data_IF_783880364268
#
_entry.id   IF_783880364268
#
_cell.length_a   1.000
_cell.length_b   1.000
_cell.length_c   1.000
_cell.angle_alpha   90.00
_cell.angle_beta   90.00
_cell.angle_gamma   90.00
#
_symmetry.space_group_name_H-M   'P 1'
#
loop_
_entity.id
_entity.type
_entity.pdbx_description
1 polymer ?
#
# COMPACT_ATOMS: atom_id res chain seq x y z
N UNK A 1 5.71 36.14 21.34
CA UNK A 1 4.65 35.32 21.88
C UNK A 1 3.41 35.59 20.83
N UNK A 2 4.19 35.43 19.78
CA UNK A 2 3.01 34.84 18.43
C UNK A 2 3.30 33.68 17.54
N UNK A 3 4.17 32.50 18.38
CA UNK A 3 4.52 31.43 17.49
C UNK A 3 3.98 30.27 17.95
N UNK A 4 3.34 30.19 19.24
CA UNK A 4 2.64 29.02 19.73
C UNK A 4 1.11 28.66 19.36
N UNK A 5 0.47 29.55 18.99
CA UNK A 5 -0.98 29.01 18.52
C UNK A 5 -1.40 28.01 17.54
N UNK A 6 -0.40 28.29 16.28
CA UNK A 6 -0.39 27.09 14.85
C UNK A 6 0.12 26.07 15.48
N UNK A 7 0.25 25.67 16.36
CA UNK A 7 0.82 24.17 16.79
C UNK A 7 -0.57 23.08 17.12
N UNK A 8 -1.41 24.02 17.70
CA UNK A 8 -2.45 23.11 18.44
C UNK A 8 -3.85 22.75 17.30
N UNK A 9 -4.16 23.03 16.45
CA UNK A 9 -5.14 23.06 15.65
C UNK A 9 -5.22 21.97 14.98
N UNK A 10 -5.99 21.18 15.26
CA UNK A 10 -6.72 19.64 14.81
C UNK A 10 -7.10 19.78 13.44
N UNK A 11 -7.99 20.73 12.98
CA UNK A 11 -8.81 20.57 11.99
C UNK A 11 -8.14 22.42 11.53
N UNK A 12 -8.40 22.34 10.46
CA UNK A 12 -8.04 23.75 9.56
C UNK A 12 -8.79 24.55 9.19
N UNK A 13 -10.16 23.86 9.22
CA UNK A 13 -11.30 24.93 9.44
C UNK A 13 -11.62 25.73 10.00
N UNK A 14 -10.98 25.47 11.61
CA UNK A 14 -10.96 26.23 12.80
C UNK A 14 -9.58 26.94 13.04
N UNK A 15 -8.94 27.02 11.75
CA UNK A 15 -7.54 28.48 11.74
C UNK A 15 -7.77 29.34 12.16
N UNK A 16 -6.99 30.16 13.14
CA UNK A 16 -7.46 31.56 13.50
C UNK A 16 -6.72 32.62 12.13
N UNK A 17 -7.86 33.46 11.99
CA UNK A 17 -7.59 34.60 11.48
C UNK A 17 -7.58 33.98 9.71
N UNK A 18 -7.28 34.84 8.60
CA UNK A 18 -7.22 34.72 7.38
C UNK A 18 -6.91 33.07 6.71
N UNK A 19 -7.84 32.43 6.30
CA UNK A 19 -7.39 31.12 5.15
C UNK A 19 -6.74 31.52 4.44
N UNK A 20 -5.52 31.80 4.38
CA UNK A 20 -4.94 31.91 3.29
C UNK A 20 -3.80 30.36 2.93
N UNK A 21 -2.89 30.76 1.98
CA UNK A 21 -2.24 29.26 1.66
C UNK A 21 -0.99 29.49 2.61
N UNK A 22 -0.26 30.77 2.75
CA UNK A 22 0.55 31.04 3.60
C UNK A 22 -0.10 30.25 4.88
N UNK A 23 -0.85 30.69 5.96
CA UNK A 23 -1.35 30.02 6.60
C UNK A 23 -1.40 28.55 6.94
N UNK A 24 -1.54 27.94 6.19
CA UNK A 24 -2.68 26.55 5.79
C UNK A 24 -0.62 25.96 5.83
N UNK A 25 0.69 26.15 5.18
CA UNK A 25 1.39 26.11 4.50
C UNK A 25 2.20 25.98 5.96
N UNK A 26 2.56 27.00 6.71
CA UNK A 26 2.94 27.48 8.28
C UNK A 26 2.70 26.31 9.14
N UNK A 27 0.69 26.03 9.16
CA UNK A 27 0.45 25.26 9.83
C UNK A 27 0.64 23.82 9.76
N UNK A 28 0.80 23.47 8.53
CA UNK A 28 1.12 21.91 8.42
C UNK A 28 2.57 21.58 8.08
N UNK A 29 3.49 22.69 8.18
CA UNK A 29 5.02 22.65 8.34
C UNK A 29 5.01 22.43 10.06
N UNK A 30 4.39 23.37 11.40
CA UNK A 30 4.88 23.14 12.47
C UNK A 30 4.62 21.61 12.96
N UNK A 31 2.57 21.17 12.03
CA UNK A 31 2.84 19.70 12.76
C UNK A 31 4.04 18.83 12.23
N UNK A 32 3.93 19.19 11.07
CA UNK A 32 5.40 17.92 10.76
C UNK A 32 6.37 17.91 11.65
N UNK A 33 7.03 18.95 11.93
CA UNK A 33 8.29 19.10 12.90
C UNK A 33 7.90 18.99 14.02
N UNK A 34 6.51 18.56 14.66
CA UNK A 34 5.85 17.92 15.79
C UNK A 34 5.50 16.65 15.77
N UNK A 35 5.98 16.01 14.83
CA UNK A 35 5.35 14.45 13.95
C UNK A 35 3.73 14.51 14.14
N UNK A 36 3.17 15.08 13.94
CA UNK A 36 2.17 15.20 13.93
C UNK A 36 1.74 15.19 12.11
N UNK A 37 1.51 13.84 11.18
CA UNK A 37 1.73 13.77 10.31
C UNK A 37 0.05 13.93 9.60
N UNK A 38 -0.98 13.83 10.29
CA UNK A 38 -2.08 13.81 9.95
C UNK A 38 -3.18 15.25 10.29
N UNK A 39 -3.62 15.57 9.70
CA UNK A 39 -4.70 16.87 10.35
C UNK A 39 -5.72 16.94 9.48
N UNK A 40 -7.04 17.34 9.93
CA UNK A 40 -8.47 17.46 9.57
C UNK A 40 -8.51 18.62 8.69
N UNK A 41 -9.06 18.63 7.68
CA UNK A 41 -9.89 19.74 6.75
C UNK A 41 -11.59 19.25 6.78
N UNK A 42 -12.18 19.76 7.96
CA UNK A 42 -13.63 18.92 8.01
C UNK A 42 -13.72 17.71 7.73
N UNK A 43 -14.42 17.25 6.43
CA UNK A 43 -14.85 16.00 6.78
C UNK A 43 -13.38 15.09 5.48
N UNK A 44 -12.35 15.95 5.39
CA UNK A 44 -11.50 15.22 5.00
C UNK A 44 -9.99 15.06 5.94
N UNK A 45 -9.08 14.16 5.92
CA UNK A 45 -7.99 14.32 6.30
C UNK A 45 -6.78 13.80 5.57
N UNK A 46 -6.07 14.69 6.17
CA UNK A 46 -4.70 15.23 5.15
C UNK A 46 -3.60 14.32 5.84
N UNK A 47 -3.03 13.68 4.91
CA UNK A 47 -1.82 13.38 5.39
C UNK A 47 -0.31 13.13 4.77
N UNK A 48 0.42 14.03 5.20
CA UNK A 48 2.02 14.27 4.86
C UNK A 48 2.85 12.86 5.16
N UNK A 49 3.72 12.48 4.22
CA UNK A 49 4.22 11.12 4.74
C UNK A 49 5.49 11.93 4.67
N UNK A 50 6.01 11.56 6.20
CA UNK A 50 7.34 11.42 6.78
C UNK A 50 8.43 10.74 6.06
N UNK A 51 8.49 9.99 5.51
CA UNK A 51 9.31 9.05 4.78
C UNK A 51 10.33 8.05 5.76
N UNK A 52 9.80 7.53 6.89
CA UNK A 52 10.47 6.98 8.05
C UNK A 52 9.76 5.68 7.39
N UNK A 53 10.34 4.83 7.49
CA UNK A 53 10.64 3.03 7.17
C UNK A 53 9.55 2.94 8.58
N UNK A 54 8.66 2.60 8.55
CA UNK A 54 7.35 1.80 9.61
C UNK A 54 6.48 0.73 9.35
N UNK A 55 8.16 0.39 8.44
CA UNK A 55 7.59 -1.41 7.80
C UNK A 55 6.38 -1.93 7.33
N UNK A 56 5.89 -2.82 7.18
CA UNK A 56 4.55 -3.73 6.48
C UNK A 56 3.41 -3.31 7.41
N UNK A 57 2.01 -2.64 7.03
CA UNK A 57 1.30 -2.77 8.08
C UNK A 57 0.76 -3.95 8.14
N UNK A 58 0.41 -4.53 6.80
CA UNK A 58 -0.21 -5.89 7.72
C UNK A 58 0.25 -7.10 8.25
N UNK A 59 1.52 -6.80 8.85
CA UNK A 59 2.33 -8.20 9.52
C UNK A 59 1.64 -8.08 10.78
N UNK A 60 1.78 -9.35 11.66
CA UNK A 60 1.28 -9.35 12.91
C UNK A 60 2.55 -8.17 14.01
N UNK A 61 3.49 -8.15 13.55
CA UNK A 61 5.12 -7.89 13.56
C UNK A 61 4.50 -5.80 14.17
N UNK A 62 3.51 -5.52 12.96
CA UNK A 62 3.26 -4.14 12.79
C UNK A 62 1.95 -3.69 13.91
N UNK A 63 1.74 -4.67 14.45
CA UNK A 63 0.49 -4.44 15.74
C UNK A 63 0.62 -2.87 16.70
N UNK A 64 1.49 -2.88 16.73
CA UNK A 64 2.02 -1.61 17.17
C UNK A 64 1.66 0.04 16.47
N UNK A 65 1.64 -0.63 15.09
CA UNK A 65 1.45 0.55 14.17
C UNK A 65 -0.07 1.15 13.77
N UNK A 66 -1.03 0.21 13.84
CA UNK A 66 -2.55 0.30 13.90
C UNK A 66 -2.81 1.42 14.93
N UNK A 67 -1.90 0.89 16.36
CA UNK A 67 -2.73 1.84 17.43
C UNK A 67 -2.12 2.84 17.78
N UNK A 68 -1.17 3.38 16.87
CA UNK A 68 -0.41 4.67 16.05
C UNK A 68 -1.25 5.62 15.73
N UNK A 69 -1.90 5.43 14.84
CA UNK A 69 -3.20 6.31 13.98
C UNK A 69 -4.48 6.39 14.46
N UNK A 70 -4.74 7.32 15.13
CA UNK A 70 -5.75 7.24 16.11
C UNK A 70 -7.00 8.28 14.97
N UNK A 71 -6.47 9.32 13.89
CA UNK A 71 -6.86 9.71 13.10
C UNK A 71 -7.56 9.13 11.74
N UNK A 72 -6.59 7.82 11.79
CA UNK A 72 -7.49 7.12 10.63
C UNK A 72 -8.28 5.93 10.91
N UNK A 73 -8.55 5.61 12.61
CA UNK A 73 -9.24 4.98 13.05
C UNK A 73 -10.34 5.63 13.26
N UNK A 74 -10.50 6.52 13.62
CA UNK A 74 -11.54 7.65 13.27
C UNK A 74 -12.19 7.49 12.25
N UNK A 75 -11.71 7.64 11.16
CA UNK A 75 -12.12 7.21 9.33
C UNK A 75 -12.94 6.36 9.77
N UNK A 76 -12.20 5.10 9.99
CA UNK A 76 -12.84 3.35 9.77
C UNK A 76 -14.12 3.07 10.76
N UNK A 77 -14.08 4.06 12.19
CA UNK A 77 -15.12 4.31 12.84
C UNK A 77 -16.54 4.48 12.33
N UNK A 78 -16.19 6.07 11.62
CA UNK A 78 -16.89 7.10 11.40
C UNK A 78 -17.98 6.51 9.95
N UNK A 79 -17.40 5.40 8.96
CA UNK A 79 -17.38 4.58 7.98
C UNK A 79 -18.38 3.18 8.48
N UNK A 80 -18.14 2.59 9.26
CA UNK A 80 -18.85 1.64 9.91
C UNK A 80 -20.18 1.91 10.49
N UNK A 81 -20.01 3.00 11.16
CA UNK A 81 -20.98 3.93 12.31
C UNK A 81 -22.45 3.95 11.01
N UNK A 82 -21.60 5.04 10.11
CA UNK A 82 -22.80 5.25 9.15
C UNK A 82 -23.33 4.13 8.15
N UNK A 83 -22.38 3.10 7.87
CA UNK A 83 -23.03 2.34 7.06
C UNK A 83 -23.94 1.08 7.65
N UNK A 84 -23.82 1.42 9.55
CA UNK A 84 -24.79 0.74 10.42
C UNK A 84 -26.10 1.44 10.62
N UNK A 85 -26.27 2.75 10.73
CA UNK A 85 -27.16 3.59 11.01
C UNK A 85 -28.07 3.51 9.75
N UNK A 86 -27.21 4.20 8.61
CA UNK A 86 -28.01 4.43 7.35
C UNK A 86 -28.26 3.39 6.22
N UNK A 87 -27.71 2.11 6.56
CA UNK A 87 -27.75 0.81 5.65
C UNK A 87 -27.35 1.44 4.41
N UNK A 88 -26.52 2.20 4.06
CA UNK A 88 -26.06 3.16 2.74
C UNK A 88 -24.49 2.40 2.83
N UNK A 89 -23.58 1.72 1.29
CA UNK A 89 -22.59 1.78 1.21
C UNK A 89 -21.38 2.87 1.67
N UNK A 90 -20.46 3.10 2.35
CA UNK A 90 -19.76 3.95 2.33
C UNK A 90 -18.11 3.85 1.83
N UNK A 91 -17.53 4.70 1.52
CA UNK A 91 -16.51 4.57 0.53
C UNK A 91 -15.52 5.79 1.11
N UNK A 92 -14.06 5.58 1.12
CA UNK A 92 -13.20 6.14 1.38
C UNK A 92 -12.02 6.21 0.41
N UNK A 93 -11.64 7.44 0.09
CA UNK A 93 -10.80 7.26 -1.13
C UNK A 93 -9.76 8.24 -0.86
N UNK A 94 -8.72 7.16 -1.13
CA UNK A 94 -6.85 7.88 -1.28
C UNK A 94 -7.02 8.72 -1.79
N UNK A 95 -6.47 10.15 -1.82
CA UNK A 95 -6.32 10.59 -3.26
C UNK A 95 -4.69 10.99 -2.95
N UNK A 96 -3.91 11.98 -3.76
CA UNK A 96 -2.10 12.21 -3.95
C UNK A 96 -1.18 11.55 -4.63
N UNK A 97 -0.07 12.18 -5.33
CA UNK A 97 1.02 11.85 -6.09
C UNK A 97 1.71 10.72 -6.23
N UNK A 98 2.41 10.51 -6.43
CA UNK A 98 3.17 8.99 -6.37
C UNK A 98 3.60 9.55 -5.13
N UNK A 99 4.12 8.26 -4.08
CA UNK A 99 5.30 8.81 -3.15
C UNK A 99 4.35 9.11 -1.43
N UNK A 100 3.06 9.55 -1.88
CA UNK A 100 2.09 10.38 -1.08
C UNK A 100 1.93 9.28 0.32
N UNK A 101 2.19 8.60 0.42
CA UNK A 101 1.76 7.56 1.58
C UNK A 101 0.45 6.77 1.26
N UNK A 102 -0.57 6.59 -0.08
CA UNK A 102 -1.60 5.87 -0.37
C UNK A 102 -1.69 4.28 -0.16
N UNK A 103 -0.65 4.03 -0.48
CA UNK A 103 -0.60 2.36 -0.44
C UNK A 103 -0.63 1.63 1.01
N UNK A 104 0.15 2.63 2.16
CA UNK A 104 0.16 2.35 3.23
C UNK A 104 -0.55 3.07 4.41
N UNK A 105 -1.17 3.72 3.42
CA UNK A 105 -2.75 4.53 4.53
C UNK A 105 -3.39 3.75 3.94
N UNK A 106 -3.98 3.11 3.10
CA UNK A 106 -4.77 2.03 2.82
C UNK A 106 -4.76 0.60 3.46
N UNK A 107 -3.57 0.25 3.22
CA UNK A 107 -3.62 -1.03 4.19
C UNK A 107 -3.42 -0.63 5.67
N UNK A 108 -3.11 -0.08 5.74
CA UNK A 108 -2.89 0.75 7.88
C UNK A 108 -5.06 0.52 7.72
N UNK A 109 -5.82 1.17 6.55
CA UNK A 109 -7.36 1.23 7.03
C UNK A 109 -7.93 -0.08 6.94
N UNK A 110 -7.26 -0.80 6.26
CA UNK A 110 -8.16 -1.86 6.10
C UNK A 110 -7.83 -2.96 7.49
N UNK A 111 -6.77 -2.64 7.89
CA UNK A 111 -6.28 -3.36 8.45
C UNK A 111 -7.43 -3.00 10.02
N UNK A 112 -7.41 -1.44 10.18
CA UNK A 112 -8.40 -1.38 11.29
C UNK A 112 -9.93 -1.27 11.63
N UNK A 113 -10.08 -1.55 10.13
CA UNK A 113 -11.50 -2.34 9.89
C UNK A 113 -11.66 -3.58 9.78
N UNK A 114 -10.75 -4.48 9.21
CA UNK A 114 -10.81 -5.98 9.92
C UNK A 114 -11.00 -5.85 11.69
N UNK A 115 -10.07 -5.16 12.32
CA UNK A 115 -9.87 -5.36 13.38
C UNK A 115 -11.35 -4.88 14.22
N UNK A 116 -12.36 -4.02 14.08
CA UNK A 116 -13.21 -3.30 14.17
C UNK A 116 -14.59 -4.72 13.70
N UNK A 117 -14.22 -5.04 12.93
CA UNK A 117 -15.28 -5.83 12.09
C UNK A 117 -15.05 -7.45 12.40
N UNK A 118 -14.03 -7.93 13.69
CA UNK A 118 -14.20 -9.10 13.97
C UNK A 118 -13.03 -9.82 13.33
N UNK A 119 -12.47 -9.10 12.02
CA UNK A 119 -11.87 -9.96 11.58
C UNK A 119 -10.42 -9.91 11.24
N UNK A 120 -10.04 -9.29 12.78
CA UNK A 120 -8.57 -9.20 13.00
C UNK A 120 -7.77 -9.79 12.58
N UNK A 121 -6.17 -9.61 12.63
CA UNK A 121 -4.95 -10.29 11.90
C UNK A 121 -4.70 -11.46 11.99
N UNK A 122 -5.24 -12.38 13.32
CA UNK A 122 -5.16 -13.42 13.43
C UNK A 122 -6.14 -14.85 12.43
N UNK A 123 -7.34 -13.72 12.28
CA UNK A 123 -8.39 -14.58 11.17
C UNK A 123 -7.84 -14.72 9.77
N UNK A 124 -7.81 -16.01 9.18
CA UNK A 124 -7.98 -16.25 8.15
C UNK A 124 -8.03 -16.10 7.06
N UNK A 125 -9.09 -14.90 6.90
CA UNK A 125 -9.45 -13.71 5.80
C UNK A 125 -8.57 -12.54 5.66
N UNK A 126 -7.87 -11.90 7.36
CA UNK A 126 -7.04 -10.94 6.98
C UNK A 126 -5.21 -11.77 6.79
N UNK A 127 -5.15 -13.22 6.66
CA UNK A 127 -4.00 -13.90 6.22
C UNK A 127 -4.43 -13.97 4.46
N UNK A 128 -5.69 -14.31 4.07
CA UNK A 128 -5.57 -14.31 2.56
C UNK A 128 -5.60 -12.65 1.80
N UNK A 129 -6.10 -12.09 3.11
CA UNK A 129 -5.83 -10.76 2.11
C UNK A 129 -4.57 -9.49 2.39
N UNK A 130 -3.87 -10.00 3.38
CA UNK A 130 -2.19 -9.67 3.26
C UNK A 130 -1.63 -10.96 2.15
N UNK A 131 -1.78 -11.86 2.16
CA UNK A 131 -0.98 -12.76 1.08
C UNK A 131 -1.23 -12.28 -0.56
N UNK A 132 -2.85 -12.03 -0.43
CA UNK A 132 -3.32 -11.34 -2.04
C UNK A 132 -2.40 -9.57 -2.53
N UNK A 133 -2.36 -9.20 -1.02
CA UNK A 133 -1.78 -8.08 -1.14
C UNK A 133 -0.43 -7.81 -1.77
N UNK A 134 0.39 -9.01 -1.30
CA UNK A 134 1.85 -9.39 -0.99
C UNK A 134 2.00 -9.88 -2.22
N UNK A 135 1.18 -10.41 -3.38
CA UNK A 135 0.97 -11.13 -4.95
C UNK A 135 1.08 -9.78 -5.84
N UNK A 136 -0.16 -9.15 -5.34
CA UNK A 136 -0.91 -8.40 -6.28
C UNK A 136 0.32 -7.18 -6.39
N UNK A 137 1.15 -6.38 -5.57
CA UNK A 137 2.15 -5.56 -4.99
C UNK A 137 3.37 -6.07 -5.82
N UNK A 138 4.13 -7.37 -5.80
CA UNK A 138 4.74 -7.78 -6.81
C UNK A 138 4.99 -7.47 -8.31
N UNK A 139 3.41 -7.77 -8.48
CA UNK A 139 2.64 -7.60 -10.23
C UNK A 139 2.41 -6.31 -10.56
N UNK A 140 2.08 -5.49 -9.47
CA UNK A 140 1.46 -3.87 -10.02
C UNK A 140 2.11 -2.80 -9.38
N UNK A 141 3.56 -3.31 -8.72
CA UNK A 141 4.08 -2.41 -8.11
C UNK A 141 5.77 -1.93 -8.97
N UNK A 142 6.08 -1.01 -8.98
CA UNK A 142 7.92 -1.12 -10.15
C UNK A 142 8.33 0.03 -9.12
N UNK A 143 9.83 0.26 -9.30
CA UNK A 143 10.54 1.49 -9.18
C UNK A 143 10.38 2.42 -10.09
N UNK A 144 10.15 3.57 -9.37
CA UNK A 144 9.99 4.69 -10.47
C UNK A 144 11.66 5.90 -10.06
N UNK A 145 11.59 6.92 -10.49
CA UNK A 145 12.53 7.67 -10.06
C UNK A 145 12.50 8.17 -8.28
N UNK A 146 11.01 8.42 -8.09
CA UNK A 146 10.90 9.21 -6.73
C UNK A 146 10.29 8.11 -5.73
N UNK A 147 9.69 7.06 -6.10
CA UNK A 147 9.57 5.81 -5.30
C UNK A 147 9.86 4.62 -5.82
N UNK A 148 10.35 3.65 -4.43
CA UNK A 148 11.18 2.49 -5.17
C UNK A 148 9.48 1.80 -5.24
N UNK A 149 8.66 1.60 -4.54
CA UNK A 149 7.44 1.17 -4.64
C UNK A 149 6.03 1.40 -5.27
N UNK A 150 6.30 2.28 -6.08
CA UNK A 150 5.22 2.84 -7.04
C UNK A 150 3.91 2.05 -7.51
N UNK A 151 3.11 1.82 -7.06
CA UNK A 151 1.71 1.17 -7.42
C UNK A 151 1.42 1.73 -8.62
N UNK A 152 1.21 0.86 -10.09
CA UNK A 152 1.39 1.36 -11.26
C UNK A 152 -0.31 0.51 -11.53
N UNK A 153 -0.87 0.21 -10.86
CA UNK A 153 -2.26 -0.73 -10.79
C UNK A 153 -3.24 -0.06 -9.56
N UNK A 154 -4.70 0.48 -9.91
CA UNK A 154 -4.96 1.01 -9.12
C UNK A 154 -6.11 -0.18 -8.64
N UNK A 155 -6.64 0.04 -7.26
CA UNK A 155 -6.99 -1.40 -6.57
C UNK A 155 -8.05 -0.42 -5.63
N UNK A 156 -8.96 -1.05 -6.01
CA UNK A 156 -11.01 -0.67 -5.27
C UNK A 156 -10.90 -2.45 -4.36
N UNK A 157 -11.53 -1.79 -3.28
CA UNK A 157 -11.58 -3.28 -2.73
C UNK A 157 -12.89 -2.90 -1.79
N UNK A 158 -13.96 -3.87 -1.99
CA UNK A 158 -14.62 -4.02 -0.93
C UNK A 158 -14.71 -4.82 -0.24
N UNK A 159 -15.23 -4.10 0.84
CA UNK A 159 -15.27 -4.78 2.36
C UNK A 159 -17.06 -4.72 2.74
N UNK A 160 -17.48 -6.33 3.20
CA UNK A 160 -18.67 -6.28 2.98
C UNK A 160 -18.58 -6.55 4.72
N UNK A 161 -19.35 -6.11 5.35
CA UNK A 161 -19.67 -6.20 6.85
C UNK A 161 -21.33 -6.56 7.03
N UNK A 162 -21.70 -7.16 7.97
CA UNK A 162 -23.07 -7.62 8.02
C UNK A 162 -23.22 -8.02 9.48
N UNK A 163 -23.57 -7.11 10.22
CA UNK A 163 -24.05 -7.51 11.67
C UNK A 163 -22.72 -7.25 12.62
N UNK A 164 -22.01 -6.26 11.71
CA UNK A 164 -21.00 -5.80 13.06
C UNK A 164 -19.68 -7.43 12.49
N UNK A 165 -20.05 -8.17 11.74
CA UNK A 165 -18.87 -9.21 11.05
C UNK A 165 -18.59 -9.14 9.77
N UNK A 166 -17.57 -9.44 9.90
CA UNK A 166 -16.84 -9.46 7.98
C UNK A 166 -17.47 -10.47 7.37
N UNK A 167 -18.07 -10.15 6.44
CA UNK A 167 -18.55 -11.50 5.06
C UNK A 167 -17.81 -11.64 4.42
N UNK A 168 -17.25 -10.45 3.57
CA UNK A 168 -16.68 -10.99 2.16
C UNK A 168 -15.81 -9.78 2.20
N UNK A 169 -14.76 -10.25 1.24
CA UNK A 169 -13.49 -9.13 0.85
C UNK A 169 -13.38 -9.12 -0.79
N UNK A 170 -13.31 -8.22 -1.50
CA UNK A 170 -13.00 -8.31 -2.63
C UNK A 170 -12.41 -7.36 -3.73
N UNK A 171 -11.10 -7.59 -4.27
CA UNK A 171 -10.07 -6.65 -4.89
C UNK A 171 -10.09 -6.36 -6.13
N UNK A 172 -10.30 -5.48 -6.54
CA UNK A 172 -11.16 -5.18 -8.07
C UNK A 172 -9.77 -4.55 -8.68
N UNK A 173 -8.83 -4.68 -9.36
CA UNK A 173 -7.59 -4.19 -10.52
C UNK A 173 -8.12 -3.85 -10.92
N UNK A 174 -7.24 -2.46 -11.04
CA UNK A 174 -7.82 -1.22 -13.03
C UNK A 174 -6.35 -0.39 -13.19
N UNK A 175 -6.40 -0.36 -14.41
CA UNK A 175 -5.80 0.49 -15.02
C UNK A 175 -4.43 0.23 -14.69
N UNK A 176 -3.81 -1.35 -14.72
CA UNK A 176 -2.63 -1.54 -15.20
C UNK A 176 -1.69 -0.52 -15.82
N UNK A 177 -0.36 -0.35 -15.75
CA UNK A 177 0.46 0.32 -16.77
C UNK A 177 1.02 -0.70 -17.33
N UNK A 178 0.36 -1.11 -18.60
CA UNK A 178 0.61 -1.78 -19.85
C UNK A 178 2.16 -1.51 -20.52
N UNK A 179 2.06 -0.41 -20.50
CA UNK A 179 3.23 0.17 -21.20
C UNK A 179 4.40 -0.17 -20.94
N UNK A 180 4.64 -0.07 -19.42
CA UNK A 180 6.05 -0.76 -18.61
C UNK A 180 6.64 -1.67 -18.59
N UNK A 181 5.43 -2.60 -19.67
CA UNK A 181 5.94 -4.28 -20.09
C UNK A 181 7.38 -4.15 -21.01
N UNK A 182 6.77 -3.22 -21.75
CA UNK A 182 7.28 -2.92 -22.98
C UNK A 182 8.42 -1.96 -23.00
N UNK A 183 8.33 -0.74 -22.25
CA UNK A 183 9.14 0.54 -22.76
C UNK A 183 9.13 0.80 -21.24
N UNK A 184 10.75 1.08 -20.47
CA UNK A 184 10.88 1.45 -19.13
C UNK A 184 11.50 3.22 -19.79
N UNK A 185 11.32 3.67 -18.61
CA UNK A 185 11.79 5.39 -18.88
C UNK A 185 13.34 5.17 -17.84
N UNK A 186 14.29 6.30 -18.43
CA UNK A 186 15.43 6.19 -17.50
C UNK A 186 15.52 6.47 -15.91
N UNK A 187 16.55 5.12 -15.65
CA UNK A 187 16.27 4.78 -14.39
C UNK A 187 15.20 4.77 -13.18
N UNK A 188 14.14 3.56 -13.93
CA UNK A 188 13.13 3.44 -13.55
C UNK A 188 13.28 1.62 -13.81
N UNK A 189 12.28 0.75 -13.23
CA UNK A 189 12.39 -0.41 -13.19
C UNK A 189 10.87 -0.73 -13.98
N UNK A 190 11.46 -2.25 -14.13
CA UNK A 190 10.21 -2.54 -14.83
C UNK A 190 9.36 -3.58 -13.62
N UNK A 191 7.88 -4.17 -13.20
CA UNK A 191 7.63 -4.57 -12.48
C UNK A 191 8.22 -5.52 -11.63
N UNK A 192 7.94 -5.44 -10.44
CA UNK A 192 8.95 -6.06 -9.22
C UNK A 192 9.02 -7.62 -9.84
N UNK A 193 7.81 -8.35 -9.94
CA UNK A 193 7.90 -9.77 -9.69
C UNK A 193 8.90 -10.28 -10.98
N UNK A 194 9.16 -9.80 -11.97
CA UNK A 194 10.48 -9.84 -13.05
C UNK A 194 11.70 -10.08 -12.52
N UNK A 195 12.16 -9.25 -11.61
CA UNK A 195 13.47 -8.77 -10.99
C UNK A 195 13.37 -10.30 -9.87
N UNK A 196 12.35 -10.63 -9.03
CA UNK A 196 12.00 -11.21 -7.65
C UNK A 196 12.30 -13.29 -8.06
N UNK A 197 11.45 -12.90 -9.82
CA UNK A 197 11.55 -13.91 -10.36
C UNK A 197 12.89 -14.56 -10.81
N UNK A 198 13.41 -13.72 -11.59
CA UNK A 198 14.80 -14.33 -12.36
C UNK A 198 15.79 -14.40 -10.87
N UNK A 199 16.02 -13.69 -9.62
CA UNK A 199 16.50 -13.91 -8.33
C UNK A 199 16.28 -15.57 -7.72
N UNK A 200 14.79 -15.82 -7.56
CA UNK A 200 14.37 -16.57 -6.79
C UNK A 200 14.13 -17.68 -7.26
N UNK A 201 14.09 -18.10 -8.99
CA UNK A 201 14.19 -19.52 -9.22
C UNK A 201 15.20 -20.44 -9.59
N UNK A 202 14.66 -21.47 -8.94
CA UNK A 202 15.84 -22.38 -8.76
C UNK A 202 16.39 -23.03 -10.16
N UNK A 203 17.44 -23.56 -11.01
CA UNK A 203 17.76 -24.02 -11.27
C UNK A 203 16.71 -24.59 -12.49
N UNK A 204 16.11 -25.64 -11.47
CA UNK A 204 14.84 -26.77 -11.88
C UNK A 204 13.93 -26.05 -12.82
N UNK A 205 13.22 -24.98 -11.92
CA UNK A 205 12.54 -24.44 -12.53
C UNK A 205 12.46 -23.22 -13.57
N UNK A 206 13.96 -22.60 -13.41
CA UNK A 206 14.62 -22.25 -14.83
C UNK A 206 14.39 -23.07 -16.09
N UNK A 207 15.15 -23.63 -15.93
CA UNK A 207 14.98 -24.98 -17.05
C UNK A 207 13.49 -25.21 -17.55
N UNK A 208 12.71 -25.57 -17.06
CA UNK A 208 10.97 -25.88 -17.06
C UNK A 208 10.83 -24.85 -17.90
N UNK A 209 10.84 -23.28 -17.24
CA UNK A 209 10.45 -21.74 -17.56
C UNK A 209 11.08 -21.73 -19.26
N UNK A 210 12.23 -22.40 -19.91
CA UNK A 210 13.16 -21.58 -20.60
C UNK A 210 13.87 -20.77 -20.32
N UNK A 211 13.85 -20.22 -19.22
CA UNK A 211 14.40 -19.15 -18.85
C UNK A 211 15.79 -19.64 -18.57
N UNK A 212 16.44 -21.00 -18.53
CA UNK A 212 18.04 -21.08 -18.32
C UNK A 212 19.21 -20.23 -19.34
N UNK A 213 20.09 -19.71 -18.79
CA UNK A 213 20.82 -18.88 -19.19
C UNK A 213 20.35 -17.09 -19.62
N UNK A 214 19.04 -17.03 -19.42
CA UNK A 214 18.57 -15.89 -19.46
C UNK A 214 19.10 -15.13 -17.86
N UNK A 215 19.17 -13.83 -18.04
CA UNK A 215 19.42 -12.67 -16.48
C UNK A 215 18.98 -11.15 -17.41
N UNK A 216 19.15 -10.42 -16.34
CA UNK A 216 18.81 -9.11 -16.28
C UNK A 216 19.14 -8.33 -17.28
N UNK A 217 20.71 -8.92 -18.14
CA UNK A 217 21.47 -8.46 -19.17
C UNK A 217 20.61 -8.85 -20.59
N UNK A 218 20.53 -10.01 -20.86
CA UNK A 218 19.65 -10.32 -22.12
C UNK A 218 18.32 -10.12 -22.63
N UNK A 219 17.61 -9.88 -21.01
CA UNK A 219 16.33 -9.83 -21.55
C UNK A 219 16.27 -8.08 -21.57
N UNK A 220 15.62 -7.59 -23.00
CA UNK A 220 15.66 -6.46 -23.28
C UNK A 220 14.59 -6.12 -22.96
N UNK A 221 13.25 -6.04 -22.06
CA UNK A 221 12.42 -5.15 -21.35
C UNK A 221 12.83 -5.43 -20.21
N UNK A 222 13.85 -5.78 -19.99
CA UNK A 222 14.40 -5.50 -18.18
C UNK A 222 16.20 -4.72 -18.25
N UNK A 223 16.87 -4.70 -19.51
CA UNK A 223 17.96 -3.97 -19.61
C UNK A 223 17.69 -2.75 -19.60
N UNK A 224 17.09 -1.88 -19.92
CA UNK A 224 16.53 -0.56 -20.54
C UNK A 224 16.49 0.29 -19.51
N UNK A 225 16.58 0.20 -18.12
CA UNK A 225 16.36 1.39 -17.48
C UNK A 225 17.60 1.12 -16.01
N UNK A 226 17.06 0.81 -14.89
CA UNK A 226 17.81 0.77 -13.42
C UNK A 226 17.93 -0.86 -13.15
N UNK A 227 19.27 -1.57 -14.17
CA UNK A 227 19.77 -3.21 -13.66
C UNK A 227 20.49 -2.98 -12.74
N UNK A 228 19.99 -2.48 -11.57
CA UNK A 228 20.66 -2.74 -10.12
C UNK A 228 19.48 -3.74 -9.69
N UNK A 229 20.32 -4.80 -8.90
CA UNK A 229 19.94 -5.56 -8.31
C UNK A 229 19.99 -6.18 -6.84
N UNK A 230 18.87 -6.20 -5.69
CA UNK A 230 19.88 -7.18 -4.45
C UNK A 230 19.10 -8.55 -4.71
N UNK A 231 19.83 -9.53 -5.23
CA UNK A 231 19.49 -10.65 -5.98
C UNK A 231 18.86 -11.54 -4.57
N UNK A 232 19.54 -11.15 -3.17
CA UNK A 232 19.41 -11.65 -2.00
C UNK A 232 18.03 -11.52 -1.18
N UNK A 233 17.51 -10.17 -1.59
CA UNK A 233 16.23 -9.76 -1.16
C UNK A 233 15.14 -9.75 -1.99
N UNK A 234 15.39 -9.77 -2.93
CA UNK A 234 14.55 -10.11 -4.32
C UNK A 234 14.13 -12.01 -4.41
N UNK A 235 15.24 -13.22 -3.83
CA UNK A 235 15.11 -13.70 -3.78
C UNK A 235 14.15 -14.29 -2.52
N UNK A 236 14.34 -13.47 -1.75
CA UNK A 236 13.76 -13.67 -0.46
C UNK A 236 12.25 -13.32 -0.77
N UNK A 237 11.72 -12.34 -1.02
CA UNK A 237 10.37 -11.28 -2.15
C UNK A 237 9.61 -12.58 -2.37
N UNK A 238 10.62 -13.54 -3.39
CA UNK A 238 9.88 -14.29 -4.25
C UNK A 238 9.66 -15.65 -3.78
N UNK A 239 9.93 -15.71 -2.37
CA UNK A 239 10.12 -16.78 -1.96
C UNK A 239 8.47 -16.68 -0.84
N UNK A 240 8.26 -15.49 -0.75
CA UNK A 240 7.47 -15.21 -0.01
C UNK A 240 6.32 -14.80 -0.85
N UNK A 241 6.63 -14.42 -1.90
CA UNK A 241 5.42 -14.62 -3.04
C UNK A 241 4.85 -16.21 -3.29
N UNK A 242 5.63 -16.63 -3.66
CA UNK A 242 5.12 -18.13 -3.74
C UNK A 242 4.50 -18.99 -2.92
N UNK A 243 4.64 -18.45 -1.18
CA UNK A 243 4.48 -18.76 -0.13
C UNK A 243 2.92 -18.26 0.15
N UNK A 244 2.81 -16.74 -0.27
CA UNK A 244 1.96 -16.34 -0.10
C UNK A 244 0.63 -16.92 -1.52
N UNK A 245 0.91 -17.13 -2.59
CA UNK A 245 0.31 -17.64 -3.20
C UNK A 245 -0.19 -19.31 -2.91
N UNK A 246 0.17 -19.97 -2.40
CA UNK A 246 -0.34 -21.13 -1.16
C UNK A 246 -1.11 -21.02 -0.31
N UNK A 247 -1.30 -20.15 0.50
CA UNK A 247 -2.14 -19.40 1.20
C UNK A 247 -3.49 -19.54 0.70
N UNK A 248 -3.53 -18.87 -0.70
CA UNK A 248 -4.51 -18.02 -1.85
C UNK A 248 -4.87 -19.87 -2.37
N UNK A 249 -4.51 -20.47 -2.21
CA UNK A 249 -5.22 -21.82 -2.48
C UNK A 249 -4.51 -21.87 -3.75
N UNK A 250 -3.62 -21.11 -4.72
CA UNK A 250 -2.86 -21.20 -6.00
C UNK A 250 -1.64 -22.42 -6.43
N UNK A 251 -2.24 -23.90 -6.36
CA UNK A 251 -1.36 -24.49 -6.95
C UNK A 251 0.01 -23.85 -7.81
N UNK A 252 1.55 -24.70 -7.00
CA UNK A 252 2.70 -23.98 -8.40
C UNK A 252 2.27 -24.29 -9.29
N UNK A 253 1.63 -25.91 -9.65
CA UNK A 253 1.52 -26.09 -10.97
C UNK A 253 0.83 -25.29 -11.99
N UNK A 254 -0.10 -24.66 -11.42
CA UNK A 254 -1.39 -23.50 -11.81
C UNK A 254 -0.22 -22.34 -12.55
N UNK A 255 1.11 -21.77 -11.62
CA UNK A 255 1.86 -20.74 -11.80
C UNK A 255 2.86 -20.94 -13.36
N UNK A 256 2.80 -22.74 -13.15
CA UNK A 256 4.23 -22.82 -14.31
C UNK A 256 3.37 -23.39 -15.67
N UNK A 257 2.45 -23.36 -15.60
CA UNK A 257 2.19 -23.86 -17.14
C UNK A 257 1.71 -22.80 -17.75
#
# INVERSE_FOLDING_TARGET
MRHTVCAEVQDLIHLPGPLTEDAVLRTLHARFFNREYFTNVGPILLSVNPYQDVGNPLTLSSAHAASRCPQLLRVVHEAVRQQSETGYPQAIILSGESGSGKTYSSMLLLRQLFDVAGGGPETDAFKHLAAAFTVLRSLGSAKTANNSESSRIGHFIEVQVTDGALYRTKIHCYFLDQTRVIRLLPNEKNYHIFYQMLAGLTQEERAQLSLAGYSLHNLCYLNQGDVSQNETEDASRFEAWKSCLSVLGIPSMDVVR
#
